data_IF_801052398184
#
_entry.id   IF_801052398184
#
_cell.length_a   1.000
_cell.length_b   1.000
_cell.length_c   1.000
_cell.angle_alpha   90.00
_cell.angle_beta   90.00
_cell.angle_gamma   90.00
#
_symmetry.space_group_name_H-M   'P 1'
#
loop_
_entity.id
_entity.type
_entity.pdbx_description
1 polymer ?
#
# COMPACT_ATOMS: atom_id res chain seq x y z
N UNK A 1 -6.46 36.50 6.03
CA UNK A 1 -5.60 36.43 6.42
C UNK A 1 -5.79 34.43 5.56
N UNK A 2 -5.43 34.38 4.27
CA UNK A 2 -5.79 33.04 3.51
C UNK A 2 -5.29 31.92 4.28
N UNK A 3 -5.61 31.48 5.10
CA UNK A 3 -4.51 30.40 5.39
C UNK A 3 -4.51 29.35 4.78
N UNK A 4 -3.45 29.57 3.67
CA UNK A 4 -3.14 28.49 2.18
C UNK A 4 -2.79 27.08 2.74
N UNK A 5 -3.83 26.24 3.80
CA UNK A 5 -3.65 25.02 3.67
C UNK A 5 -3.38 24.38 2.96
N UNK A 6 -2.32 22.81 2.50
CA UNK A 6 -2.75 21.90 1.74
C UNK A 6 -4.07 21.36 1.80
N UNK A 7 -4.53 20.99 0.46
CA UNK A 7 -5.48 20.10 0.62
C UNK A 7 -5.76 18.87 1.58
N UNK A 8 -6.58 18.74 2.82
CA UNK A 8 -6.14 17.66 3.36
C UNK A 8 -6.93 16.27 2.44
N UNK A 9 -5.72 15.44 1.74
CA UNK A 9 -6.21 14.28 1.18
C UNK A 9 -7.39 13.43 1.98
N UNK A 10 -8.77 13.28 1.25
CA UNK A 10 -9.28 12.86 1.96
C UNK A 10 -9.12 11.14 2.36
N UNK A 11 -8.17 10.57 1.70
CA UNK A 11 -7.00 9.65 2.37
C UNK A 11 -5.72 9.71 2.49
N UNK A 12 -4.87 10.18 3.64
CA UNK A 12 -3.99 10.26 3.78
C UNK A 12 -2.80 8.90 3.93
N UNK A 13 -2.01 8.68 3.56
CA UNK A 13 -0.86 7.82 3.76
C UNK A 13 -0.58 7.02 5.02
N UNK A 14 -0.48 6.31 5.98
CA UNK A 14 -0.26 6.05 7.19
C UNK A 14 0.63 5.06 6.57
N UNK A 15 1.84 4.83 7.81
CA UNK A 15 2.94 3.80 7.30
C UNK A 15 2.38 2.65 8.37
N UNK A 16 2.74 1.64 7.72
CA UNK A 16 2.33 -0.03 9.03
C UNK A 16 3.67 -0.51 9.44
N UNK A 17 3.67 0.38 10.78
CA UNK A 17 4.77 -0.21 11.31
C UNK A 17 4.98 -1.65 11.56
N UNK A 18 6.39 -2.39 11.66
CA UNK A 18 6.60 -3.77 12.03
C UNK A 18 6.15 -4.87 11.28
N UNK A 19 6.15 -4.81 10.34
CA UNK A 19 5.52 -6.18 9.20
C UNK A 19 7.25 -6.98 8.99
N UNK A 20 6.97 -8.42 9.98
CA UNK A 20 8.13 -9.12 9.60
C UNK A 20 8.02 -10.31 8.51
N UNK A 21 8.71 -10.51 7.67
CA UNK A 21 8.59 -11.18 6.56
C UNK A 21 10.16 -12.80 6.39
N UNK A 22 9.52 -13.87 6.16
CA UNK A 22 10.42 -14.34 5.52
C UNK A 22 11.79 -14.26 5.19
N UNK A 23 13.14 -14.55 4.87
CA UNK A 23 14.33 -13.65 4.39
C UNK A 23 13.86 -14.82 2.92
N UNK A 24 13.45 -15.49 2.69
CA UNK A 24 13.46 -15.67 0.73
C UNK A 24 12.16 -14.88 0.35
N UNK A 25 11.40 -14.37 1.13
CA UNK A 25 10.43 -13.36 0.82
C UNK A 25 11.08 -11.92 0.74
N UNK A 26 11.67 -11.46 1.25
CA UNK A 26 12.57 -10.43 1.20
C UNK A 26 13.17 -10.28 -0.57
N UNK A 27 14.06 -11.67 -0.48
CA UNK A 27 14.84 -11.69 -1.31
C UNK A 27 13.82 -12.01 -3.09
N UNK A 28 12.63 -12.52 -2.95
CA UNK A 28 11.56 -12.61 -3.86
C UNK A 28 11.39 -10.59 -3.99
N UNK A 29 11.36 -10.37 -3.33
CA UNK A 29 10.66 -9.20 -3.47
C UNK A 29 11.76 -8.10 -4.21
N UNK A 30 12.51 -7.94 -3.38
CA UNK A 30 14.17 -7.73 -3.88
C UNK A 30 14.14 -8.07 -5.62
N UNK A 31 13.96 -9.14 -6.28
CA UNK A 31 14.77 -9.44 -7.57
C UNK A 31 12.83 -9.12 -8.25
N UNK A 32 12.16 -8.87 -7.48
CA UNK A 32 10.51 -8.68 -8.64
C UNK A 32 10.95 -7.17 -8.91
N UNK A 33 11.04 -6.38 -8.13
CA UNK A 33 11.19 -4.56 -8.05
C UNK A 33 11.96 -4.31 -8.70
N UNK A 34 13.47 -5.24 -8.65
CA UNK A 34 14.37 -4.55 -9.35
C UNK A 34 13.94 -5.12 -10.60
N UNK A 35 13.80 -6.43 -11.53
CA UNK A 35 12.67 -6.51 -12.89
C UNK A 35 11.60 -5.39 -13.66
N UNK A 36 11.05 -4.52 -12.53
CA UNK A 36 10.12 -3.61 -12.30
C UNK A 36 10.39 -2.12 -12.58
N UNK A 37 11.86 -1.70 -12.46
CA UNK A 37 12.18 -0.63 -12.12
C UNK A 37 11.69 0.30 -11.32
N UNK A 38 11.40 -0.50 -10.46
CA UNK A 38 10.30 0.34 -9.13
C UNK A 38 11.25 -0.14 -7.75
N UNK A 39 10.76 0.60 -6.73
CA UNK A 39 11.19 0.57 -5.37
C UNK A 39 10.16 -0.83 -4.68
N UNK A 40 11.06 -1.38 -3.81
CA UNK A 40 10.74 -2.43 -2.94
C UNK A 40 9.32 -1.87 -2.02
N UNK A 41 9.04 -0.75 -1.52
CA UNK A 41 8.29 0.05 -0.82
C UNK A 41 6.95 0.10 -2.13
N UNK A 42 7.43 0.14 -3.14
CA UNK A 42 6.15 0.71 -4.09
C UNK A 42 5.31 -0.67 -4.77
N UNK A 43 6.21 -1.63 -4.87
CA UNK A 43 6.16 -2.95 -5.06
C UNK A 43 4.75 -4.02 -3.70
N UNK A 44 5.75 -3.70 -2.37
CA UNK A 44 4.90 -3.85 -1.25
C UNK A 44 3.68 -3.44 -1.16
N UNK A 45 3.78 -1.89 -1.08
CA UNK A 45 1.85 -1.17 -1.54
C UNK A 45 1.24 -1.69 -2.36
N UNK A 46 1.90 -1.95 -3.73
CA UNK A 46 0.77 -2.31 -4.63
C UNK A 46 0.07 -3.24 -4.43
N UNK A 47 0.75 -4.43 -4.09
CA UNK A 47 0.23 -6.05 -3.65
C UNK A 47 -0.71 -6.10 -2.56
N UNK A 48 -0.36 -4.59 -1.60
CA UNK A 48 -1.10 -4.81 -0.40
C UNK A 48 -2.49 -4.25 -0.70
N UNK A 49 -2.52 -2.97 -1.46
CA UNK A 49 -3.76 -2.38 -1.88
C UNK A 49 -4.42 -3.19 -2.78
N UNK A 50 -3.67 -3.56 -3.78
CA UNK A 50 -4.85 -4.96 -4.68
C UNK A 50 -5.42 -6.31 -3.57
N UNK A 51 -4.86 -6.38 -3.21
CA UNK A 51 -5.21 -7.75 -2.25
C UNK A 51 -6.37 -7.03 -1.15
N UNK A 52 -5.89 -6.26 -0.29
CA UNK A 52 -6.94 -5.14 0.42
C UNK A 52 -8.61 -5.21 -0.20
N UNK A 53 -8.26 -4.85 -1.43
CA UNK A 53 -9.17 -4.72 -2.39
C UNK A 53 -10.26 -5.74 -3.04
N UNK A 54 -9.86 -6.93 -2.99
CA UNK A 54 -10.07 -8.29 -3.48
C UNK A 54 -10.57 -8.72 -2.18
N UNK A 55 -10.23 -8.40 -1.01
CA UNK A 55 -11.25 -9.44 0.20
C UNK A 55 -11.55 -8.33 0.41
N UNK A 56 -12.01 -7.35 0.32
CA UNK A 56 -13.19 -6.05 0.67
C UNK A 56 -14.33 -6.99 0.13
N UNK A 57 -13.71 -7.16 -1.76
CA UNK A 57 -15.30 -7.47 -2.49
C UNK A 57 -15.44 -9.00 -1.88
N UNK A 58 -14.75 -10.14 -1.58
CA UNK A 58 -15.11 -11.41 -1.66
C UNK A 58 -15.64 -11.71 0.08
N UNK A 59 -15.19 -10.69 1.21
CA UNK A 59 -16.04 -10.62 2.56
C UNK A 59 -17.09 -9.75 1.98
N UNK A 60 -17.64 -9.07 1.09
CA UNK A 60 -18.59 -8.01 0.93
C UNK A 60 -18.85 -6.36 1.75
N UNK A 61 -17.51 -6.36 2.20
CA UNK A 61 -17.07 -5.41 3.13
C UNK A 61 -17.66 -3.72 2.42
N UNK A 62 -18.71 -3.26 2.10
CA UNK A 62 -18.93 -2.02 1.92
C UNK A 62 -18.05 -0.97 2.61
N UNK A 63 -17.11 -0.23 1.75
CA UNK A 63 -16.35 0.79 2.80
C UNK A 63 -17.62 2.38 2.66
N UNK A 64 -17.39 2.77 3.85
CA UNK A 64 -17.90 3.81 4.45
C UNK A 64 -17.27 4.86 3.73
N UNK A 65 -17.47 5.44 2.74
CA UNK A 65 -17.37 6.66 2.12
C UNK A 65 -16.48 6.52 0.42
N UNK A 66 -17.02 5.93 -0.26
CA UNK A 66 -17.02 6.58 -1.52
C UNK A 66 -17.97 7.42 -2.35
#
# INVERSE_FOLDING_TARGET
MNRRGRPKSDDPKIKLDNVRLKTSTLIDIELIADKLDITQSELIRSIIEKEVKILKSELNIKVLND
#
